data_IF_887229359807
#
_entry.id   IF_887229359807
#
_cell.length_a   1.000
_cell.length_b   1.000
_cell.length_c   1.000
_cell.angle_alpha   90.00
_cell.angle_beta   90.00
_cell.angle_gamma   90.00
#
_symmetry.space_group_name_H-M   'P 1'
#
loop_
_entity.id
_entity.type
_entity.pdbx_description
1 polymer ?
#
# COMPACT_ATOMS: atom_id res chain seq x y z
N UNK A 1 -60.86 44.78 9.93
CA UNK A 1 -62.06 44.25 9.06
C UNK A 1 -61.23 43.97 7.84
N UNK A 2 -60.14 42.70 7.86
CA UNK A 2 -60.38 42.59 6.53
C UNK A 2 -58.68 41.09 6.41
N UNK A 3 -59.81 40.07 6.26
CA UNK A 3 -58.94 38.89 6.69
C UNK A 3 -58.53 38.20 5.22
N UNK A 4 -57.60 37.71 4.74
CA UNK A 4 -57.32 36.40 3.74
C UNK A 4 -55.76 36.58 3.95
N UNK A 5 -54.80 35.38 3.25
CA UNK A 5 -54.73 34.24 4.17
C UNK A 5 -53.79 33.46 3.53
N UNK A 6 -53.25 32.00 4.31
CA UNK A 6 -52.51 31.73 4.59
C UNK A 6 -51.73 30.95 3.00
N UNK A 7 -50.70 31.20 2.76
CA UNK A 7 -50.48 30.06 1.56
C UNK A 7 -49.61 28.67 2.76
N UNK A 8 -50.11 27.64 2.46
CA UNK A 8 -49.74 26.78 3.28
C UNK A 8 -48.48 26.43 1.69
N UNK A 9 -46.99 26.29 2.73
CA UNK A 9 -45.97 25.56 1.71
C UNK A 9 -45.69 24.39 2.08
N UNK A 10 -45.34 23.52 1.35
CA UNK A 10 -44.93 22.05 1.91
C UNK A 10 -43.60 22.05 3.01
N UNK A 11 -43.73 21.17 4.05
CA UNK A 11 -42.82 20.97 5.08
C UNK A 11 -41.99 19.91 4.44
N UNK A 12 -40.64 20.15 3.51
CA UNK A 12 -39.97 18.68 2.74
C UNK A 12 -39.01 18.22 4.02
N UNK A 13 -39.63 17.32 4.60
CA UNK A 13 -38.98 16.66 5.78
C UNK A 13 -37.42 16.14 5.31
N UNK A 14 -36.52 16.85 5.32
CA UNK A 14 -35.46 16.41 5.17
C UNK A 14 -34.71 15.13 6.02
N UNK A 15 -35.28 14.07 5.84
CA UNK A 15 -34.39 12.78 6.25
C UNK A 15 -33.29 12.91 6.43
N UNK A 16 -32.99 12.99 7.34
CA UNK A 16 -30.80 13.21 7.71
C UNK A 16 -30.45 11.69 8.40
N UNK A 17 -30.60 10.76 7.26
CA UNK A 17 -29.83 9.32 7.80
C UNK A 17 -28.36 9.40 7.29
N UNK A 18 -28.24 9.89 9.02
CA UNK A 18 -26.54 10.07 9.26
C UNK A 18 -26.55 7.49 9.19
N UNK A 19 -26.68 7.33 7.93
CA UNK A 19 -25.87 5.82 8.12
C UNK A 19 -24.85 5.59 7.55
N UNK A 20 -23.87 6.06 8.78
CA UNK A 20 -22.32 5.42 8.38
C UNK A 20 -22.05 3.91 8.16
N UNK A 21 -22.33 3.79 6.56
CA UNK A 21 -22.47 2.41 5.99
C UNK A 21 -20.33 2.08 6.84
N UNK A 22 -20.65 1.53 7.80
CA UNK A 22 -19.22 0.42 8.47
C UNK A 22 -18.91 -0.04 6.69
N UNK A 23 -18.15 0.59 5.76
CA UNK A 23 -17.58 -0.54 4.93
C UNK A 23 -16.83 -1.20 5.70
N UNK A 24 -17.62 -2.94 5.52
CA UNK A 24 -16.82 -4.14 6.08
C UNK A 24 -16.29 -4.07 4.86
N UNK A 25 -14.40 -4.33 4.46
CA UNK A 25 -13.86 -4.66 3.77
C UNK A 25 -14.40 -5.67 3.20
N UNK A 26 -14.69 -5.76 1.45
CA UNK A 26 -15.04 -7.12 1.03
C UNK A 26 -13.44 -8.01 1.35
N UNK A 27 -13.79 -8.76 2.03
CA UNK A 27 -12.75 -10.09 1.77
C UNK A 27 -12.50 -10.54 0.59
N UNK A 28 -10.91 -10.26 0.22
CA UNK A 28 -10.88 -11.12 -0.49
C UNK A 28 -11.20 -12.53 -0.96
N UNK A 29 -11.82 -12.88 -1.95
CA UNK A 29 -12.41 -14.72 -2.47
C UNK A 29 -11.43 -15.24 -2.81
N UNK A 30 -10.16 -14.90 -3.34
CA UNK A 30 -9.49 -15.17 -4.61
C UNK A 30 -8.81 -16.46 -3.84
N UNK A 31 -8.23 -17.23 -4.09
CA UNK A 31 -7.30 -18.69 -4.48
C UNK A 31 -6.20 -18.18 -4.59
N UNK A 32 -4.57 -18.02 -4.46
CA UNK A 32 -3.24 -18.09 -4.65
C UNK A 32 -3.07 -19.71 -4.81
N UNK A 33 -2.94 -19.67 -6.37
CA UNK A 33 -1.33 -20.96 -6.35
C UNK A 33 0.00 -20.49 -6.68
N UNK A 34 0.61 -20.80 -5.48
CA UNK A 34 2.02 -20.34 -4.95
C UNK A 34 3.17 -20.88 -6.15
N UNK A 35 3.73 -21.01 -6.74
CA UNK A 35 4.66 -21.87 -7.58
C UNK A 35 6.37 -20.59 -6.71
N UNK A 36 7.22 -21.42 -6.42
CA UNK A 36 8.38 -21.18 -6.50
C UNK A 36 8.96 -20.51 -7.70
N UNK A 37 9.83 -19.73 -8.01
CA UNK A 37 10.24 -18.78 -8.98
C UNK A 37 11.08 -19.42 -9.64
N UNK A 38 11.98 -21.04 -9.79
CA UNK A 38 12.16 -21.88 -10.50
C UNK A 38 11.84 -22.60 -10.97
N UNK A 39 10.87 -22.57 -10.70
CA UNK A 39 9.30 -24.04 -11.17
C UNK A 39 9.42 -23.65 -12.67
N UNK A 40 8.82 -24.80 -13.32
CA UNK A 40 8.78 -24.74 -14.90
C UNK A 40 7.13 -23.80 -15.07
N UNK A 41 6.36 -24.31 -13.88
CA UNK A 41 5.25 -23.98 -13.78
C UNK A 41 4.67 -22.82 -13.91
N UNK A 42 5.94 -21.99 -13.59
CA UNK A 42 5.39 -20.35 -13.56
C UNK A 42 5.58 -19.47 -14.91
N UNK A 43 6.08 -20.46 -16.09
CA UNK A 43 6.07 -20.17 -16.83
C UNK A 43 4.83 -20.50 -17.99
N UNK A 44 3.48 -21.24 -16.99
CA UNK A 44 2.77 -21.62 -18.12
C UNK A 44 1.69 -20.59 -18.10
N UNK A 45 0.77 -20.84 -19.49
CA UNK A 45 -0.81 -19.67 -19.40
C UNK A 45 -1.28 -20.18 -18.60
N UNK A 46 -2.37 -19.12 -17.91
CA UNK A 46 -3.58 -19.03 -17.44
C UNK A 46 -4.35 -20.62 -17.81
N UNK A 47 -4.39 -20.48 -18.85
CA UNK A 47 -5.05 -22.05 -19.69
C UNK A 47 -4.95 -23.25 -19.39
N UNK A 48 -3.01 -23.48 -19.63
CA UNK A 48 -2.03 -24.72 -18.92
C UNK A 48 -2.24 -24.93 -17.53
N UNK A 49 -2.23 -23.74 -16.40
CA UNK A 49 -2.55 -24.39 -15.09
C UNK A 49 -4.21 -24.64 -14.73
N UNK A 50 -5.00 -23.80 -15.74
CA UNK A 50 -6.69 -24.66 -15.88
C UNK A 50 -6.88 -26.11 -15.66
N UNK A 51 -5.61 -26.64 -16.92
CA UNK A 51 -5.98 -27.82 -17.01
C UNK A 51 -4.91 -28.59 -15.86
N UNK A 52 -3.77 -28.41 -15.39
CA UNK A 52 -2.91 -29.07 -14.40
C UNK A 52 -4.38 -29.03 -13.57
N UNK A 53 -5.40 -28.28 -12.94
CA UNK A 53 -6.16 -27.86 -11.39
C UNK A 53 -7.09 -28.77 -11.93
N UNK A 54 -8.04 -28.58 -12.96
CA UNK A 54 -9.14 -29.49 -13.49
C UNK A 54 -8.78 -31.35 -13.21
N UNK A 55 -6.96 -31.50 -13.98
CA UNK A 55 -6.88 -32.91 -14.15
C UNK A 55 -6.79 -32.98 -12.62
N UNK A 56 -5.85 -32.56 -11.97
CA UNK A 56 -5.26 -32.99 -10.91
C UNK A 56 -6.62 -33.18 -9.43
N UNK A 57 -7.52 -32.01 -9.54
CA UNK A 57 -8.45 -31.95 -8.59
C UNK A 57 -9.61 -32.46 -9.27
N UNK A 58 -9.67 -33.44 -10.05
CA UNK A 58 -10.50 -33.82 -10.86
C UNK A 58 -11.78 -33.19 -10.24
N UNK A 59 -11.78 -32.31 -10.92
CA UNK A 59 -13.20 -31.44 -10.67
C UNK A 59 -13.65 -30.50 -12.37
N UNK A 60 -14.98 -30.29 -12.22
CA UNK A 60 -15.18 -29.34 -13.30
C UNK A 60 -14.22 -27.81 -13.57
N UNK A 61 -14.16 -27.94 -15.04
CA UNK A 61 -13.90 -26.77 -14.74
C UNK A 61 -14.28 -25.67 -15.02
N UNK A 62 -15.99 -25.74 -15.06
CA UNK A 62 -16.90 -24.43 -14.56
C UNK A 62 -16.58 -24.03 -13.40
N UNK A 63 -16.12 -24.64 -12.28
CA UNK A 63 -15.77 -24.31 -10.86
C UNK A 63 -14.67 -23.22 -11.01
N UNK A 64 -13.60 -23.09 -11.83
CA UNK A 64 -12.59 -22.35 -11.79
C UNK A 64 -13.28 -21.32 -12.45
N UNK A 65 -12.54 -19.88 -11.70
CA UNK A 65 -13.35 -18.84 -12.64
C UNK A 65 -12.12 -18.54 -13.61
N UNK A 66 -11.85 -16.53 -13.37
CA UNK A 66 -10.75 -16.50 -13.93
C UNK A 66 -9.27 -16.43 -13.17
N UNK A 67 -8.33 -16.66 -14.59
CA UNK A 67 -7.14 -17.07 -13.66
C UNK A 67 -6.05 -16.09 -14.01
N UNK A 68 -5.06 -15.66 -13.27
CA UNK A 68 -4.24 -14.57 -13.88
C UNK A 68 -3.22 -14.46 -13.15
N UNK A 69 -1.99 -14.61 -13.98
CA UNK A 69 -0.40 -14.63 -13.27
C UNK A 69 -0.39 -13.53 -12.29
N UNK A 70 0.18 -13.76 -11.44
CA UNK A 70 1.06 -12.87 -10.65
C UNK A 70 2.36 -13.17 -10.17
N UNK A 71 3.22 -12.60 -9.95
CA UNK A 71 4.61 -12.33 -9.07
C UNK A 71 4.86 -13.73 -8.73
N UNK A 72 4.01 -14.46 -7.50
CA UNK A 72 4.38 -15.52 -7.18
C UNK A 72 3.78 -16.44 -7.78
N UNK A 73 3.40 -16.46 -8.58
CA UNK A 73 2.46 -17.86 -9.17
C UNK A 73 0.90 -17.37 -10.03
N UNK A 74 -0.01 -17.99 -9.10
CA UNK A 74 -1.30 -17.37 -9.88
C UNK A 74 -2.56 -17.09 -8.61
N UNK A 75 -3.61 -16.28 -9.35
CA UNK A 75 -4.80 -16.18 -8.71
C UNK A 75 -5.73 -16.55 -9.26
N UNK A 76 -6.33 -17.33 -8.67
CA UNK A 76 -7.48 -17.69 -9.04
C UNK A 76 -8.71 -17.17 -8.62
N UNK A 77 -9.84 -16.24 -9.66
CA UNK A 77 -11.08 -15.97 -9.16
C UNK A 77 -12.22 -16.76 -9.45
N UNK A 78 -12.95 -16.82 -7.66
CA UNK A 78 -13.94 -17.58 -7.93
C UNK A 78 -15.30 -17.71 -8.27
N UNK A 79 -15.93 -18.80 -8.46
CA UNK A 79 -17.29 -18.24 -8.96
C UNK A 79 -18.53 -18.46 -8.05
N UNK A 80 -18.53 -19.95 -6.74
CA UNK A 80 -19.09 -19.85 -5.88
C UNK A 80 -18.63 -20.08 -4.54
N UNK A 81 -19.10 -19.80 -2.83
CA UNK A 81 -18.37 -20.18 -1.82
C UNK A 81 -18.03 -21.71 -1.85
N UNK A 82 -18.62 -22.46 -2.23
CA UNK A 82 -18.57 -23.71 -2.68
C UNK A 82 -17.51 -24.29 -2.86
N UNK A 83 -17.39 -24.07 -4.44
CA UNK A 83 -16.35 -24.49 -5.61
C UNK A 83 -15.00 -23.67 -4.75
N UNK A 84 -14.58 -23.04 -4.06
CA UNK A 84 -13.92 -22.18 -3.09
C UNK A 84 -13.10 -23.52 -2.07
N UNK A 85 -14.05 -23.77 -1.31
CA UNK A 85 -14.16 -24.59 -0.31
C UNK A 85 -13.48 -26.53 -0.93
N UNK A 86 -14.07 -26.57 -1.85
CA UNK A 86 -14.17 -27.72 -2.61
C UNK A 86 -12.23 -28.02 -3.05
N UNK A 87 -12.04 -26.27 -3.64
CA UNK A 87 -10.84 -26.38 -3.82
C UNK A 87 -9.31 -26.00 -3.00
N UNK A 88 -10.09 -25.56 -2.09
CA UNK A 88 -9.01 -25.66 -0.17
C UNK A 88 -8.71 -27.28 0.14
N UNK A 89 -10.16 -27.99 0.19
CA UNK A 89 -10.15 -29.23 0.28
C UNK A 89 -9.24 -30.23 -0.09
N UNK A 90 -9.87 -30.04 -1.54
CA UNK A 90 -8.87 -31.26 -2.39
C UNK A 90 -7.23 -30.61 -2.56
N UNK A 91 -6.93 -29.19 -2.33
CA UNK A 91 -5.77 -28.89 -2.82
C UNK A 91 -4.64 -29.09 -1.86
N UNK A 92 -4.93 -29.72 -1.20
CA UNK A 92 -3.67 -30.63 0.05
C UNK A 92 -2.85 -31.92 -0.60
N UNK A 93 -3.57 -32.12 -2.19
CA UNK A 93 -2.81 -33.54 -3.09
C UNK A 93 -2.56 -32.84 -4.37
N UNK A 94 -2.64 -31.09 -4.45
CA UNK A 94 -2.35 -30.93 -5.33
C UNK A 94 -0.96 -31.04 -5.87
N UNK A 95 0.42 -30.56 -5.37
CA UNK A 95 1.32 -30.07 -5.31
C UNK A 95 2.46 -31.39 -5.47
N UNK A 96 2.65 -31.84 -6.31
CA UNK A 96 4.07 -32.53 -6.43
C UNK A 96 4.89 -31.48 -6.67
N UNK A 97 6.03 -31.03 -6.19
CA UNK A 97 6.77 -29.63 -6.62
C UNK A 97 6.84 -28.84 -5.66
N UNK A 98 6.63 -28.71 -4.51
CA UNK A 98 6.27 -27.14 -3.57
C UNK A 98 5.77 -26.31 -4.21
N UNK A 99 4.89 -26.33 -5.16
CA UNK A 99 3.84 -25.46 -4.76
C UNK A 99 2.64 -25.60 -3.54
N UNK A 100 1.57 -24.34 -3.41
CA UNK A 100 0.86 -24.04 -2.67
C UNK A 100 -0.13 -23.04 -2.93
N UNK A 101 -1.77 -24.07 -2.46
CA UNK A 101 -2.98 -23.46 -2.59
C UNK A 101 -2.82 -22.85 -1.05
N UNK A 102 -3.06 -21.36 -0.87
CA UNK A 102 -3.72 -20.79 -0.45
C UNK A 102 -4.78 -19.86 -0.49
N UNK A 103 -5.73 -19.28 0.42
CA UNK A 103 -6.46 -18.45 0.42
C UNK A 103 -6.00 -16.86 0.70
N UNK A 104 -6.62 -16.08 -0.36
CA UNK A 104 -6.59 -14.58 -0.51
C UNK A 104 -5.91 -14.33 1.43
N UNK A 105 -4.93 -14.16 2.02
CA UNK A 105 -4.91 -13.41 3.16
C UNK A 105 -4.84 -12.14 3.20
N UNK A 106 -5.39 -11.46 4.26
CA UNK A 106 -5.07 -10.19 4.59
C UNK A 106 -3.84 -9.94 5.35
N UNK A 107 -2.92 -9.90 5.20
CA UNK A 107 -1.46 -9.44 5.64
C UNK A 107 -2.03 -8.16 6.34
N UNK A 108 -1.45 -8.26 7.46
CA UNK A 108 -1.01 -7.38 8.39
C UNK A 108 0.53 -7.16 8.56
N UNK A 109 1.24 -5.87 8.11
CA UNK A 109 2.25 -5.51 8.24
C UNK A 109 2.86 -4.85 9.76
N UNK A 110 4.21 -5.75 9.91
CA UNK A 110 4.24 -5.12 11.45
C UNK A 110 5.94 -4.76 10.90
N UNK A 111 6.22 -3.52 11.35
CA UNK A 111 7.67 -3.53 11.74
C UNK A 111 8.38 -3.47 13.13
N UNK A 112 9.72 -4.20 12.96
CA UNK A 112 10.39 -4.51 13.90
C UNK A 112 11.52 -3.97 14.25
N UNK A 113 12.09 -2.99 14.83
CA UNK A 113 13.10 -2.01 14.62
C UNK A 113 14.20 -2.86 15.33
N UNK A 114 15.28 -2.07 15.39
CA UNK A 114 16.57 -2.44 16.02
C UNK A 114 16.90 -3.87 16.39
N UNK A 115 16.26 -4.91 15.50
CA UNK A 115 16.83 -6.14 15.84
C UNK A 115 18.41 -6.23 15.66
N UNK A 116 19.22 -6.78 16.48
CA UNK A 116 20.43 -7.24 16.39
C UNK A 116 20.94 -8.20 14.87
N UNK A 117 21.80 -7.26 14.34
CA UNK A 117 22.37 -8.30 13.43
C UNK A 117 23.13 -9.76 14.06
N UNK A 118 23.18 -10.09 14.70
CA UNK A 118 23.90 -11.52 15.65
C UNK A 118 23.82 -11.72 16.99
N UNK A 119 23.13 -12.52 17.15
CA UNK A 119 23.19 -13.11 18.69
C UNK A 119 24.26 -13.96 18.94
N UNK A 120 24.40 -14.53 20.29
CA UNK A 120 25.77 -15.17 21.28
C UNK A 120 24.26 -16.16 21.40
N UNK A 121 24.77 -17.64 20.83
CA UNK A 121 24.30 -18.74 21.01
C UNK A 121 25.83 -20.05 21.53
N UNK A 122 25.41 -21.10 22.57
CA UNK A 122 26.40 -21.51 23.27
C UNK A 122 27.44 -22.08 22.31
N UNK A 123 27.14 -22.10 20.70
CA UNK A 123 27.50 -22.79 19.82
C UNK A 123 29.05 -21.74 18.92
N UNK A 124 28.87 -20.38 20.12
CA UNK A 124 29.12 -19.20 19.04
C UNK A 124 27.83 -18.03 18.90
N UNK A 125 28.79 -16.82 18.00
CA UNK A 125 28.15 -15.98 17.24
C UNK A 125 27.08 -16.49 15.99
N UNK A 126 26.15 -15.96 16.29
CA UNK A 126 25.40 -16.51 14.86
C UNK A 126 24.63 -15.30 13.95
N UNK A 127 24.40 -14.82 12.85
CA UNK A 127 23.47 -13.98 12.49
C UNK A 127 22.07 -14.20 12.12
N UNK A 128 21.68 -12.85 12.76
CA UNK A 128 20.39 -13.01 12.74
C UNK A 128 19.76 -13.21 10.99
N UNK A 129 19.60 -14.19 10.64
CA UNK A 129 18.82 -14.52 9.67
C UNK A 129 17.31 -14.24 9.31
N UNK A 130 16.45 -14.57 8.26
CA UNK A 130 15.25 -14.80 8.01
C UNK A 130 14.18 -15.82 8.62
N UNK A 131 15.10 -17.00 8.95
CA UNK A 131 14.58 -18.01 9.68
C UNK A 131 14.63 -18.09 11.66
N UNK A 132 15.95 -17.56 11.89
CA UNK A 132 15.71 -17.26 13.16
C UNK A 132 15.13 -16.34 13.50
N UNK A 133 15.04 -14.89 12.97
CA UNK A 133 13.79 -14.76 12.53
C UNK A 133 12.77 -14.74 13.17
N UNK A 134 12.11 -15.59 11.80
CA UNK A 134 10.50 -16.03 12.05
C UNK A 134 10.63 -17.26 13.32
N UNK A 135 11.61 -18.06 13.48
CA UNK A 135 10.92 -19.01 15.20
C UNK A 135 10.66 -18.02 16.65
N UNK A 136 11.70 -16.99 16.53
CA UNK A 136 11.50 -16.40 17.50
C UNK A 136 10.32 -15.26 17.37
N UNK A 137 9.79 -14.72 16.77
CA UNK A 137 8.32 -14.00 16.54
C UNK A 137 7.19 -15.02 16.72
N UNK A 138 7.48 -16.28 16.54
CA UNK A 138 6.33 -17.67 16.64
C UNK A 138 6.20 -17.68 18.16
N UNK A 139 7.69 -17.59 18.32
CA UNK A 139 7.12 -17.62 19.84
C UNK A 139 6.52 -16.80 21.12
N UNK A 140 7.11 -15.27 20.50
CA UNK A 140 6.39 -14.39 20.93
C UNK A 140 4.85 -14.27 20.53
N UNK A 141 4.68 -14.22 19.59
CA UNK A 141 3.45 -13.85 19.21
C UNK A 141 2.45 -14.95 18.94
N UNK A 142 2.80 -16.55 19.70
CA UNK A 142 2.21 -17.60 19.68
C UNK A 142 1.28 -17.82 17.90
N UNK A 143 1.72 -17.36 17.19
CA UNK A 143 1.06 -17.23 15.71
C UNK A 143 2.12 -17.31 14.41
N UNK A 144 1.77 -18.26 13.70
CA UNK A 144 3.00 -18.13 12.39
C UNK A 144 2.70 -17.19 11.55
N UNK A 145 3.52 -16.45 11.35
CA UNK A 145 3.66 -15.48 10.09
C UNK A 145 4.39 -16.04 8.86
N UNK A 146 3.73 -15.61 7.87
CA UNK A 146 4.16 -16.15 6.29
C UNK A 146 5.12 -15.34 5.68
N UNK A 147 5.70 -14.56 6.25
CA UNK A 147 6.60 -13.83 5.57
C UNK A 147 7.55 -12.30 6.11
N UNK A 148 8.46 -13.03 6.37
CA UNK A 148 9.31 -11.80 6.98
C UNK A 148 10.62 -11.15 5.61
N UNK A 149 10.87 -9.72 6.05
CA UNK A 149 12.04 -9.63 5.27
C UNK A 149 12.93 -8.18 5.90
N UNK A 150 13.87 -7.95 5.38
CA UNK A 150 14.90 -6.94 6.02
C UNK A 150 13.56 -5.41 5.35
N UNK A 151 13.30 -4.54 5.70
CA UNK A 151 12.99 -2.99 5.91
C UNK A 151 13.39 -1.69 5.75
N UNK A 152 13.57 -1.01 4.61
CA UNK A 152 14.39 0.12 5.09
C UNK A 152 15.92 -0.14 4.60
N UNK A 153 16.68 0.99 4.68
CA UNK A 153 18.09 0.99 4.30
C UNK A 153 18.98 -0.10 5.85
N UNK A 154 19.43 -0.99 5.22
CA UNK A 154 19.47 -1.81 6.23
C UNK A 154 21.07 -1.78 5.54
N UNK A 155 22.29 -1.24 6.04
CA UNK A 155 23.52 -1.14 5.86
C UNK A 155 23.93 -2.66 6.80
N UNK A 156 24.86 -3.51 6.01
CA UNK A 156 26.22 -4.82 5.93
C UNK A 156 26.75 -4.35 7.66
N UNK A 157 27.26 -3.74 8.05
CA UNK A 157 28.18 -3.50 9.13
C UNK A 157 27.14 -2.74 10.11
N UNK A 158 26.29 -2.15 9.88
CA UNK A 158 25.11 -1.92 11.24
C UNK A 158 24.87 -2.93 11.81
N UNK A 159 25.05 -2.49 13.74
CA UNK A 159 24.63 -3.77 14.87
C UNK A 159 23.80 -4.23 14.91
N UNK A 160 22.59 -2.94 13.86
CA UNK A 160 21.04 -3.58 13.96
C UNK A 160 20.35 -3.03 12.63
N UNK A 161 19.86 -3.75 12.30
CA UNK A 161 18.44 -4.20 11.45
C UNK A 161 17.16 -4.14 11.57
N UNK A 162 16.28 -3.55 10.92
CA UNK A 162 14.99 -3.31 10.85
C UNK A 162 14.55 -4.29 9.65
N UNK A 163 13.60 -4.57 10.63
CA UNK A 163 12.62 -5.94 9.59
C UNK A 163 11.29 -5.91 9.59
N UNK A 164 10.62 -6.50 8.78
CA UNK A 164 8.99 -6.60 8.32
C UNK A 164 8.71 -7.62 8.52
N UNK A 165 7.29 -7.67 9.17
CA UNK A 165 6.80 -9.38 9.60
C UNK A 165 5.30 -9.18 8.60
N UNK A 166 4.49 -10.02 8.37
CA UNK A 166 3.38 -9.89 7.53
C UNK A 166 2.80 -11.21 8.53
N UNK A 167 1.98 -10.97 9.64
CA UNK A 167 0.89 -11.48 10.14
C UNK A 167 -0.56 -11.71 9.82
N UNK A 168 -1.10 -12.75 9.94
CA UNK A 168 -2.60 -12.78 9.44
C UNK A 168 -3.68 -12.52 10.26
N UNK A 169 -3.30 -12.17 11.93
CA UNK A 169 -4.24 -10.89 12.50
C UNK A 169 -3.17 -9.63 13.43
N UNK A 170 -3.78 -8.90 12.94
CA UNK A 170 -3.11 -7.68 14.26
C UNK A 170 -2.47 -7.88 15.01
N UNK A 171 -1.43 -7.38 15.93
CA UNK A 171 -1.19 -8.17 17.34
C UNK A 171 -1.59 -7.04 17.98
N UNK A 172 -1.91 -7.69 19.33
CA UNK A 172 -3.17 -6.83 20.35
C UNK A 172 -2.11 -6.00 20.71
N UNK A 173 -1.05 -6.32 20.67
CA UNK A 173 0.01 -5.25 21.80
C UNK A 173 1.40 -5.28 21.32
N UNK A 174 1.91 -4.40 21.33
CA UNK A 174 3.68 -4.12 20.74
C UNK A 174 4.35 -5.75 21.64
N UNK A 175 5.12 -5.87 21.02
CA UNK A 175 6.12 -7.01 21.54
C UNK A 175 7.53 -7.27 21.22
N UNK A 176 8.62 -7.63 21.44
CA UNK A 176 9.82 -7.95 21.63
C UNK A 176 10.32 -8.64 20.82
N UNK A 177 11.40 -9.01 20.21
CA UNK A 177 11.80 -10.09 19.40
C UNK A 177 13.53 -10.18 20.28
N UNK A 178 13.87 -11.23 20.78
CA UNK A 178 15.14 -11.43 21.10
C UNK A 178 14.80 -10.71 22.57
N UNK A 179 13.76 -9.92 23.18
CA UNK A 179 13.80 -9.42 24.57
C UNK A 179 14.61 -8.11 24.32
N UNK A 180 15.72 -7.80 23.54
CA UNK A 180 16.76 -6.61 23.09
C UNK A 180 16.15 -5.80 22.08
N UNK A 181 14.89 -6.20 21.00
CA UNK A 181 14.67 -5.12 20.13
C UNK A 181 13.70 -4.34 20.76
N UNK A 182 13.52 -3.33 19.74
CA UNK A 182 12.50 -2.17 19.69
C UNK A 182 11.25 -2.44 19.74
N UNK A 183 9.90 -2.19 19.83
CA UNK A 183 8.81 -2.68 20.47
C UNK A 183 8.31 -2.20 18.64
N UNK A 184 7.86 -3.71 18.55
CA UNK A 184 6.96 -4.31 16.66
C UNK A 184 6.00 -3.06 16.28
N UNK A 185 5.59 -2.82 15.92
CA UNK A 185 4.65 -1.73 15.95
C UNK A 185 4.07 -2.15 14.25
N UNK A 186 2.55 -1.54 14.67
CA UNK A 186 2.14 -1.69 12.86
C UNK A 186 2.72 -0.85 11.76
N UNK A 187 2.72 -1.13 10.66
CA UNK A 187 2.88 -0.45 9.51
C UNK A 187 2.71 0.33 9.20
N UNK A 188 1.91 1.99 9.26
CA UNK A 188 1.66 2.32 8.41
C UNK A 188 2.20 3.05 7.40
N UNK A 189 1.57 3.01 5.97
CA UNK A 189 1.87 3.50 4.72
C UNK A 189 1.96 5.05 5.03
N UNK A 190 3.14 5.54 5.04
CA UNK A 190 2.93 7.25 5.14
C UNK A 190 2.30 7.52 3.64
N UNK A 191 1.07 8.40 4.20
CA UNK A 191 0.19 9.49 3.27
C UNK A 191 1.56 10.43 2.51
N UNK A 192 1.03 9.91 1.39
CA UNK A 192 2.14 11.31 0.45
C UNK A 192 1.77 12.75 0.70
N UNK A 193 2.40 13.79 1.52
CA UNK A 193 1.96 14.95 1.52
C UNK A 193 1.38 15.33 1.07
N UNK A 194 0.24 15.66 0.25
CA UNK A 194 -0.56 16.57 -0.49
C UNK A 194 0.17 17.96 -0.46
N UNK A 195 1.37 18.28 -1.99
CA UNK A 195 1.64 19.69 -2.16
C UNK A 195 1.14 20.92 -2.19
N UNK A 196 1.31 21.70 -1.60
CA UNK A 196 0.12 22.65 -1.96
C UNK A 196 -0.17 23.19 -3.47
N UNK A 197 -1.28 22.85 -4.28
CA UNK A 197 -1.39 23.43 -5.81
C UNK A 197 -1.42 25.21 -5.95
N UNK A 198 -2.12 26.11 -5.27
CA UNK A 198 -1.45 27.20 -5.21
C UNK A 198 -0.19 28.09 -5.11
N UNK A 199 0.46 27.25 -4.31
CA UNK A 199 2.33 27.59 -4.15
C UNK A 199 2.58 26.77 -4.77
N UNK A 200 2.48 25.89 -5.76
CA UNK A 200 3.36 25.42 -6.46
C UNK A 200 3.75 23.97 -6.69
N UNK A 201 3.34 23.77 -4.92
CA UNK A 201 4.29 22.54 -4.37
C UNK A 201 5.18 23.34 -3.20
N UNK A 202 5.71 24.36 -2.94
CA UNK A 202 6.60 25.02 -2.12
C UNK A 202 6.22 24.57 -0.81
N UNK A 203 5.39 23.94 -0.05
CA UNK A 203 4.39 23.79 1.10
C UNK A 203 3.79 22.73 1.04
N UNK A 204 2.99 22.03 1.84
CA UNK A 204 1.74 21.32 2.22
C UNK A 204 0.47 22.11 1.84
N UNK A 205 -0.26 21.40 1.36
CA UNK A 205 -2.03 21.77 1.36
C UNK A 205 -2.45 22.72 1.96
N UNK A 206 -2.45 21.94 3.09
CA UNK A 206 -2.65 21.89 5.15
C UNK A 206 -1.93 23.29 5.64
N UNK A 207 -1.60 23.84 5.23
CA UNK A 207 -0.66 25.00 5.64
C UNK A 207 -0.83 26.08 4.59
N UNK A 208 -1.64 26.64 3.89
CA UNK A 208 -1.53 27.52 2.35
C UNK A 208 -3.05 27.97 3.38
N UNK A 209 -2.56 29.42 3.64
CA UNK A 209 -3.69 30.40 3.56
C UNK A 209 -4.01 31.39 2.51
N UNK A 210 -2.90 30.78 1.04
CA UNK A 210 -2.13 32.23 0.33
C UNK A 210 -4.04 31.67 -0.80
N UNK A 211 -4.32 32.32 -1.51
CA UNK A 211 -5.20 32.54 -2.71
C UNK A 211 -4.65 31.77 -4.04
N UNK A 212 -5.71 31.13 -5.06
CA UNK A 212 -4.59 31.19 -5.82
C UNK A 212 -3.97 31.56 -6.51
N UNK A 213 -3.12 31.67 -7.44
CA UNK A 213 -2.29 32.65 -8.17
C UNK A 213 -2.70 31.90 -9.72
N UNK A 214 -2.93 32.84 -11.26
CA UNK A 214 -2.35 32.48 -12.25
C UNK A 214 -1.14 31.98 -12.34
N UNK A 215 -1.21 30.74 -13.30
CA UNK A 215 0.29 30.17 -13.41
C UNK A 215 0.77 30.52 -14.24
N UNK A 216 0.61 31.17 -15.74
CA UNK A 216 1.06 32.06 -16.51
C UNK A 216 1.61 32.95 -15.80
N UNK A 217 1.04 34.44 -15.15
CA UNK A 217 1.45 35.54 -15.00
C UNK A 217 1.72 35.06 -13.34
N UNK A 218 1.43 34.61 -12.29
CA UNK A 218 1.55 34.88 -10.70
C UNK A 218 0.60 35.67 -10.14
N UNK A 219 -0.24 36.80 -10.99
CA UNK A 219 -1.47 37.01 -10.12
C UNK A 219 -2.45 36.51 -9.41
N UNK A 220 -2.97 37.11 -8.28
CA UNK A 220 -4.23 36.77 -7.72
C UNK A 220 -5.42 37.57 -8.15
N UNK A 221 -4.97 38.24 -8.93
CA UNK A 221 -6.59 39.14 -9.44
C UNK A 221 -7.71 38.58 -10.50
N UNK A 222 -6.71 37.62 -11.13
CA UNK A 222 -7.92 36.91 -12.33
C UNK A 222 -7.26 35.62 -12.61
N UNK A 223 -8.89 34.49 -13.10
CA UNK A 223 -7.92 33.34 -13.38
C UNK A 223 -7.67 33.12 -14.56
N UNK A 224 -6.79 31.93 -14.50
CA UNK A 224 -5.89 31.54 -15.64
C UNK A 224 -6.43 31.86 -17.41
N UNK A 225 -7.84 31.60 -17.26
CA UNK A 225 -8.64 31.67 -18.83
C UNK A 225 -8.72 33.20 -19.24
N UNK A 226 -8.62 34.52 -17.92
CA UNK A 226 -8.78 35.28 -18.30
C UNK A 226 -7.50 36.39 -18.43
N UNK A 227 -6.24 35.44 -18.29
CA UNK A 227 -4.87 36.17 -18.52
C UNK A 227 -4.28 36.56 -19.74
N UNK A 228 -4.45 37.44 -19.96
CA UNK A 228 -3.56 38.23 -21.34
C UNK A 228 -2.13 38.48 -21.14
N UNK A 229 -1.44 38.26 -20.00
CA UNK A 229 -0.04 38.88 -19.45
C UNK A 229 0.65 37.31 -20.24
N UNK A 230 1.85 38.08 -20.51
CA UNK A 230 2.95 37.14 -20.81
C UNK A 230 3.31 36.51 -19.99
N UNK A 231 3.47 35.23 -20.55
CA UNK A 231 4.07 33.97 -19.50
C UNK A 231 5.46 34.63 -18.66
N UNK A 232 5.05 34.34 -17.64
CA UNK A 232 6.68 34.78 -16.68
C UNK A 232 5.91 34.04 -15.52
N UNK A 233 7.12 33.11 -15.38
CA UNK A 233 7.02 32.04 -13.92
C UNK A 233 7.39 33.03 -12.44
N UNK A 234 6.36 32.75 -11.99
CA UNK A 234 5.97 33.42 -10.26
C UNK A 234 7.59 32.89 -9.74
N UNK A 235 7.72 31.96 -10.03
CA UNK A 235 8.98 31.66 -8.59
C UNK A 235 10.29 31.58 -9.19
N UNK A 236 10.24 31.97 -10.58
CA UNK A 236 12.05 32.26 -11.09
C UNK A 236 12.33 32.71 -12.31
N UNK A 237 11.04 34.12 -12.72
CA UNK A 237 11.04 35.44 -13.47
C UNK A 237 11.00 34.77 -14.92
N UNK A 238 11.07 33.26 -14.96
CA UNK A 238 11.24 33.04 -16.61
C UNK A 238 10.40 32.69 -17.50
N UNK A 239 10.77 32.54 -18.74
CA UNK A 239 9.65 32.54 -19.54
C UNK A 239 9.08 31.38 -19.57
N UNK A 240 8.34 30.81 -18.62
CA UNK A 240 7.23 29.75 -18.87
C UNK A 240 6.58 30.22 -17.14
N UNK A 241 5.64 28.99 -17.66
CA UNK A 241 4.31 29.04 -16.84
C UNK A 241 4.86 28.35 -15.36
N UNK A 242 4.49 29.36 -13.93
CA UNK A 242 4.52 28.28 -12.72
C UNK A 242 4.89 26.84 -12.25
N UNK A 243 3.97 26.27 -12.74
CA UNK A 243 3.66 24.68 -12.61
C UNK A 243 4.84 24.03 -13.88
N UNK A 244 5.69 24.72 -14.50
CA UNK A 244 6.12 24.05 -15.68
C UNK A 244 7.47 22.85 -15.36
N UNK A 245 7.90 22.11 -15.65
CA UNK A 245 8.69 21.72 -15.33
C UNK A 245 10.65 22.07 -15.16
N UNK A 246 10.42 23.12 -16.33
CA UNK A 246 11.54 24.08 -17.01
C UNK A 246 11.65 25.06 -15.46
N UNK A 247 10.69 24.98 -14.67
CA UNK A 247 11.01 25.92 -13.60
C UNK A 247 12.24 25.38 -12.21
N UNK A 248 13.34 26.07 -12.45
CA UNK A 248 14.33 25.60 -11.71
C UNK A 248 14.08 25.58 -10.09
N UNK A 249 13.55 26.68 -9.91
CA UNK A 249 13.18 26.33 -8.10
C UNK A 249 11.55 25.90 -8.21
N UNK A 250 11.51 24.71 -9.13
CA UNK A 250 10.19 23.53 -8.79
C UNK A 250 10.97 22.94 -7.22
N UNK A 251 9.96 23.07 -6.18
CA UNK A 251 10.25 21.75 -5.51
C UNK A 251 10.50 20.00 -6.00
N UNK A 252 11.72 19.61 -5.74
CA UNK A 252 11.77 18.21 -6.06
C UNK A 252 11.44 17.01 -4.77
N UNK A 253 10.88 15.93 -5.11
CA UNK A 253 10.31 14.86 -4.37
C UNK A 253 11.51 13.92 -3.83
N UNK A 254 12.81 14.44 -4.34
CA UNK A 254 13.77 13.55 -3.96
C UNK A 254 15.10 14.57 -3.79
N UNK A 255 14.96 15.15 -2.20
CA UNK A 255 16.02 15.65 -1.92
C UNK A 255 15.75 17.38 -1.51
N UNK A 256 16.73 18.10 -0.09
CA UNK A 256 16.89 18.92 -0.07
C UNK A 256 17.04 20.18 -1.47
N UNK A 257 16.36 21.07 -1.24
CA UNK A 257 16.76 22.28 -2.40
C UNK A 257 18.48 22.45 -2.43
N UNK A 258 18.74 22.51 -4.01
CA UNK A 258 20.22 22.84 -4.27
C UNK A 258 20.56 24.42 -3.46
N UNK A 259 21.67 24.92 -3.58
CA UNK A 259 22.16 26.31 -3.56
C UNK A 259 21.55 27.12 -4.96
N UNK A 260 21.85 26.71 -6.26
CA UNK A 260 20.97 26.93 -7.26
C UNK A 260 20.12 27.80 -7.37
N UNK A 261 18.87 26.78 -6.88
CA UNK A 261 17.72 26.41 -6.44
C UNK A 261 17.48 27.84 -5.15
N UNK A 262 18.31 27.78 -4.07
CA UNK A 262 18.23 28.63 -3.30
C UNK A 262 18.57 30.02 -3.83
N UNK A 263 19.31 29.93 -4.70
CA UNK A 263 19.22 31.79 -5.39
C UNK A 263 18.14 32.35 -5.81
N UNK A 264 17.84 31.64 -6.62
CA UNK A 264 16.57 31.97 -7.52
C UNK A 264 14.75 32.07 -6.81
N UNK A 265 14.98 31.94 -5.65
CA UNK A 265 13.90 32.61 -4.43
C UNK A 265 14.30 33.93 -4.20
N UNK A 266 13.49 35.30 -4.77
CA UNK A 266 13.78 36.00 -3.93
C UNK A 266 12.37 36.39 -3.47
#
# INVERSE_FOLDING_TARGET
MKTQAAPTSKATQRVTNKGKSITTASTDQRLFVRIPQEHEQQKLSPAGIRKIIVQKLSMSPSLIGKIKPVHSGFALSHCSTEARQAILDAGNGLFLSGAKLEPATNWFPVIIPTVQSSIRKVQGQVEINHTILTDEVERVCSMRYTHVKLYGRNKSEAPHRTWMVYLPKAPRTGFRVFDECGIARPFKKQQPSEFCKCCNGHHPTKNCSRAPSCENCGSTNHSEDLCMATTKCRNCEGPHRSDSRRCLARPTRSDAPTKEQKKAFR
#
